data_IF_163751453337
#
_entry.id   IF_163751453337
#
_cell.length_a   1.000
_cell.length_b   1.000
_cell.length_c   1.000
_cell.angle_alpha   90.00
_cell.angle_beta   90.00
_cell.angle_gamma   90.00
#
_symmetry.space_group_name_H-M   'P 1'
#
loop_
_entity.id
_entity.type
_entity.pdbx_description
1 polymer ?
#
# COMPACT_ATOMS: atom_id res chain seq x y z
N UNK A 1 9.47 10.21 -11.51
CA UNK A 1 10.84 10.72 -11.45
C UNK A 1 11.77 9.21 -11.35
N UNK A 2 13.19 9.52 -12.60
CA UNK A 2 14.11 8.62 -12.19
C UNK A 2 14.89 9.22 -11.10
N UNK A 3 14.90 7.70 -10.41
CA UNK A 3 16.19 7.93 -9.44
C UNK A 3 17.43 7.96 -9.89
N UNK A 4 18.28 8.54 -9.36
CA UNK A 4 19.76 8.66 -10.01
C UNK A 4 20.65 8.13 -8.58
N UNK A 5 20.13 7.77 -7.58
CA UNK A 5 20.61 6.99 -6.34
C UNK A 5 20.30 6.84 -5.04
N UNK A 6 20.39 6.33 -4.26
CA UNK A 6 19.98 6.07 -3.07
C UNK A 6 20.47 6.89 -1.88
N UNK A 7 19.15 7.49 -1.21
CA UNK A 7 19.49 7.92 -0.02
C UNK A 7 19.34 7.91 1.22
N UNK A 8 20.59 8.32 1.75
CA UNK A 8 21.04 7.56 3.21
C UNK A 8 21.13 8.36 4.31
N UNK A 9 19.84 8.25 5.57
CA UNK A 9 19.65 9.53 6.24
C UNK A 9 21.23 9.20 7.16
N UNK A 10 21.56 9.77 7.89
CA UNK A 10 23.09 10.55 8.00
C UNK A 10 22.69 10.79 9.84
N UNK A 11 21.77 11.53 9.77
CA UNK A 11 21.51 12.25 11.58
C UNK A 11 19.87 12.53 11.23
N UNK A 12 19.38 13.46 11.88
CA UNK A 12 17.86 14.05 11.91
C UNK A 12 18.17 15.10 10.83
N UNK A 13 18.81 15.33 10.60
CA UNK A 13 19.20 17.10 9.62
C UNK A 13 20.08 16.39 8.31
N UNK A 14 20.38 15.42 8.29
CA UNK A 14 21.26 15.40 6.79
C UNK A 14 21.24 14.32 6.70
N UNK A 15 21.14 13.97 4.68
CA UNK A 15 21.13 12.81 4.67
C UNK A 15 22.32 12.98 2.93
N UNK A 16 23.03 12.24 2.75
CA UNK A 16 23.59 11.58 1.61
C UNK A 16 22.73 10.76 0.78
N UNK A 17 22.62 11.01 -1.00
CA UNK A 17 22.14 10.57 -1.69
C UNK A 17 23.78 9.80 -2.31
N UNK A 18 24.00 8.78 -2.30
CA UNK A 18 24.64 7.69 -3.10
C UNK A 18 24.22 7.32 -4.73
N UNK A 19 24.69 7.86 -5.42
CA UNK A 19 24.84 7.40 -7.36
C UNK A 19 24.87 5.97 -7.18
N UNK A 20 23.92 5.11 -7.84
CA UNK A 20 23.80 3.82 -8.27
C UNK A 20 25.20 3.15 -8.47
N UNK A 21 26.24 4.31 -9.64
CA UNK A 21 26.99 3.93 -10.16
C UNK A 21 28.00 3.72 -9.32
N UNK A 22 28.36 4.37 -8.22
CA UNK A 22 29.22 4.62 -6.94
C UNK A 22 29.20 2.84 -6.64
N UNK A 23 27.70 2.73 -6.42
CA UNK A 23 27.28 1.45 -5.01
C UNK A 23 28.22 0.23 -5.93
N UNK A 24 28.71 -0.34 -4.57
CA UNK A 24 28.92 -1.83 -5.15
C UNK A 24 28.54 -3.04 -4.48
N UNK A 25 27.87 -2.86 -3.01
CA UNK A 25 26.84 -3.46 -2.11
C UNK A 25 26.11 -3.18 -1.68
N UNK A 26 24.53 -3.59 -1.26
CA UNK A 26 23.58 -3.50 -0.21
C UNK A 26 23.46 -4.75 0.06
N UNK A 27 23.68 -4.31 1.47
CA UNK A 27 23.05 -5.34 2.75
C UNK A 27 21.87 -4.93 3.45
N UNK A 28 20.55 -5.77 3.75
CA UNK A 28 19.61 -5.55 4.55
C UNK A 28 19.68 -6.75 5.45
N UNK A 29 19.98 -6.19 6.73
CA UNK A 29 19.00 -7.56 7.88
C UNK A 29 18.46 -6.97 8.88
N UNK A 30 18.44 -7.79 9.92
CA UNK A 30 17.35 -6.95 11.01
C UNK A 30 17.83 -6.25 11.72
N UNK A 31 17.57 -4.72 11.84
CA UNK A 31 17.91 -3.81 12.52
C UNK A 31 18.46 -2.43 11.85
N UNK A 32 19.59 -2.91 11.03
CA UNK A 32 20.45 -2.01 9.69
C UNK A 32 20.31 -2.99 8.48
N UNK A 33 20.16 -1.61 7.44
CA UNK A 33 20.93 -2.06 6.17
C UNK A 33 22.09 -1.00 5.95
N UNK A 34 22.97 -1.90 5.30
CA UNK A 34 23.93 -1.22 4.81
C UNK A 34 24.11 -0.78 3.00
N UNK A 35 24.92 0.00 2.76
CA UNK A 35 25.36 0.32 1.33
C UNK A 35 27.02 0.79 1.30
N UNK A 36 27.39 -0.07 0.49
CA UNK A 36 29.28 -0.33 0.43
C UNK A 36 29.03 0.43 -0.60
N UNK A 37 29.88 1.37 -1.05
CA UNK A 37 30.57 1.95 -2.26
C UNK A 37 31.63 1.37 -2.98
N UNK A 38 32.02 1.74 -4.05
CA UNK A 38 32.97 1.29 -5.04
C UNK A 38 34.34 0.95 -4.35
N UNK A 39 34.41 2.61 -3.86
CA UNK A 39 35.44 2.83 -2.92
C UNK A 39 35.83 2.21 -1.54
N UNK A 40 34.78 1.59 -1.28
CA UNK A 40 34.65 0.62 -0.45
C UNK A 40 34.44 1.59 1.09
N UNK A 41 33.83 2.50 0.86
CA UNK A 41 32.89 3.28 1.75
C UNK A 41 31.72 2.74 2.28
N UNK A 42 31.06 2.21 3.77
CA UNK A 42 29.97 1.66 4.19
C UNK A 42 29.14 2.99 5.15
N UNK A 43 27.89 2.82 4.18
CA UNK A 43 27.10 3.70 4.76
C UNK A 43 25.69 3.21 5.39
N UNK A 44 25.43 3.10 6.70
CA UNK A 44 24.45 2.20 7.73
C UNK A 44 23.14 3.12 7.74
N UNK A 45 21.99 2.57 7.56
CA UNK A 45 21.18 2.72 8.09
C UNK A 45 20.45 1.78 8.63
N UNK A 46 20.02 2.56 10.53
CA UNK A 46 19.13 2.31 11.04
C UNK A 46 17.99 1.85 10.83
N UNK A 47 17.52 1.78 9.44
CA UNK A 47 15.68 1.89 9.45
C UNK A 47 16.23 1.27 7.76
N UNK A 48 15.56 -0.09 8.18
CA UNK A 48 15.75 -1.44 7.14
C UNK A 48 14.82 -1.17 6.29
N UNK A 49 13.33 -0.86 6.32
CA UNK A 49 12.37 -0.15 5.58
C UNK A 49 12.94 0.61 4.78
N UNK A 50 13.81 1.74 4.54
CA UNK A 50 13.82 2.23 3.62
C UNK A 50 14.29 1.88 2.09
N UNK A 51 15.04 0.60 2.54
CA UNK A 51 15.66 -0.07 1.78
C UNK A 51 14.91 -1.08 0.52
N UNK A 52 14.52 -1.77 1.75
CA UNK A 52 13.66 -2.79 1.06
C UNK A 52 12.24 -3.04 0.53
N UNK A 53 11.25 -1.61 1.53
CA UNK A 53 10.27 -1.02 0.43
C UNK A 53 10.39 -0.38 -1.01
N UNK A 54 11.90 0.41 -1.24
CA UNK A 54 12.14 0.79 -2.23
C UNK A 54 12.87 -0.35 -3.15
N UNK A 55 12.91 -1.69 -3.31
CA UNK A 55 13.21 -2.49 -3.74
C UNK A 55 12.70 -2.81 -5.38
N UNK A 56 11.26 -2.85 -5.24
CA UNK A 56 10.99 -2.55 -6.66
C UNK A 56 11.01 -1.70 -7.36
N UNK A 57 11.45 -0.34 -7.07
CA UNK A 57 11.81 0.82 -7.23
C UNK A 57 13.21 0.88 -8.18
N UNK A 58 14.36 0.37 -7.06
CA UNK A 58 15.39 0.09 -7.43
C UNK A 58 16.34 -0.72 -8.06
N UNK A 59 15.37 -1.70 -8.26
CA UNK A 59 16.23 -3.25 -9.09
C UNK A 59 16.88 -2.93 -10.24
N UNK A 60 16.06 -2.25 -11.35
CA UNK A 60 16.50 -2.15 -12.39
C UNK A 60 17.73 -1.25 -12.16
N UNK A 61 18.29 -0.37 -11.15
CA UNK A 61 19.49 0.14 -11.34
C UNK A 61 20.21 -0.96 -10.67
N UNK A 62 20.28 -1.54 -9.63
CA UNK A 62 20.66 -2.83 -9.02
C UNK A 62 21.67 -3.64 -10.12
N UNK A 63 20.19 -4.27 -11.06
CA UNK A 63 21.15 -4.99 -12.28
C UNK A 63 21.93 -4.09 -13.29
N UNK A 64 21.30 -3.26 -14.12
CA UNK A 64 22.26 -2.66 -14.70
C UNK A 64 23.36 -2.01 -14.13
N UNK A 65 23.85 -1.76 -12.79
CA UNK A 65 25.15 -1.56 -12.14
C UNK A 65 25.76 -2.11 -11.65
N UNK A 66 25.13 -3.42 -11.65
CA UNK A 66 25.91 -5.18 -10.94
C UNK A 66 26.04 -4.46 -9.43
N UNK A 67 25.17 -3.96 -8.99
CA UNK A 67 25.13 -4.00 -7.24
C UNK A 67 25.29 -5.34 -6.41
N UNK A 68 25.99 -5.65 -6.07
CA UNK A 68 26.20 -6.98 -4.92
C UNK A 68 24.82 -6.96 -3.84
N UNK A 69 24.03 -7.54 -4.02
CA UNK A 69 22.21 -7.26 -2.78
C UNK A 69 22.56 -8.50 -2.18
N UNK A 70 22.20 -8.29 -0.72
CA UNK A 70 22.22 -8.78 -0.17
C UNK A 70 20.71 -8.48 0.90
N UNK A 71 19.53 -9.50 1.07
CA UNK A 71 18.69 -9.29 2.01
C UNK A 71 18.60 -10.33 2.86
N UNK A 72 18.82 -10.35 4.53
CA UNK A 72 19.21 -11.36 5.46
C UNK A 72 18.07 -11.08 6.44
N UNK A 73 16.90 -10.00 6.11
CA UNK A 73 16.04 -9.60 6.88
C UNK A 73 15.26 -10.55 7.43
N UNK A 74 14.79 -11.17 8.08
CA UNK A 74 14.15 -12.03 8.71
C UNK A 74 12.91 -11.36 9.42
N UNK A 75 11.69 -11.22 9.16
CA UNK A 75 10.70 -10.42 9.49
C UNK A 75 10.23 -11.75 10.54
N UNK A 76 10.47 -11.31 12.04
CA UNK A 76 9.39 -12.27 13.35
C UNK A 76 8.36 -11.63 13.12
N UNK A 77 7.00 -12.07 13.21
CA UNK A 77 5.81 -12.14 13.52
C UNK A 77 5.27 -11.92 12.77
N UNK A 78 5.21 -11.98 11.48
CA UNK A 78 4.66 -11.95 10.39
C UNK A 78 3.87 -13.13 10.40
N UNK A 79 2.22 -13.20 9.98
CA UNK A 79 1.58 -14.68 10.14
C UNK A 79 2.54 -15.21 8.85
N UNK A 80 1.52 -16.07 7.73
CA UNK A 80 1.70 -16.74 6.30
C UNK A 80 1.79 -15.37 5.52
N UNK A 81 2.76 -15.77 5.06
CA UNK A 81 3.07 -14.66 3.62
C UNK A 81 3.05 -14.88 2.32
N UNK A 82 2.78 -14.44 1.59
CA UNK A 82 1.76 -14.50 0.11
C UNK A 82 2.72 -14.30 -0.89
N UNK A 83 2.79 -15.17 -2.06
CA UNK A 83 2.97 -14.04 -3.44
C UNK A 83 1.94 -13.63 -3.67
N UNK A 84 2.60 -12.85 -4.80
CA UNK A 84 1.69 -12.02 -5.76
C UNK A 84 0.54 -12.39 -6.12
N UNK A 85 0.87 -14.03 -6.89
CA UNK A 85 -0.87 -14.54 -7.58
C UNK A 85 -1.64 -15.39 -6.47
N UNK A 86 -0.86 -15.55 -5.26
CA UNK A 86 -2.01 -15.93 -3.89
C UNK A 86 -2.35 -14.71 -3.94
N UNK A 87 -1.90 -13.59 -3.78
CA UNK A 87 -2.67 -12.09 -3.22
C UNK A 87 -3.73 -11.85 -3.94
N UNK A 88 -3.66 -12.01 -5.52
CA UNK A 88 -4.34 -11.36 -6.41
C UNK A 88 -5.45 -12.16 -6.45
N UNK A 89 -5.26 -13.80 -6.09
CA UNK A 89 -6.71 -14.53 -5.96
C UNK A 89 -7.16 -14.14 -4.55
N UNK A 90 -7.02 -13.59 -3.84
CA UNK A 90 -7.85 -13.19 -2.29
C UNK A 90 -8.59 -11.69 -2.76
N UNK A 91 -7.59 -11.13 -3.51
CA UNK A 91 -8.35 -9.97 -3.82
C UNK A 91 -9.13 -10.16 -4.84
N UNK A 92 -9.16 -11.05 -5.63
CA UNK A 92 -10.22 -11.42 -6.45
C UNK A 92 -11.40 -11.57 -6.20
N UNK A 93 -11.20 -12.71 -4.94
CA UNK A 93 -12.90 -13.46 -4.27
C UNK A 93 -12.91 -12.38 -3.42
N UNK A 94 -12.28 -11.42 -2.36
CA UNK A 94 -13.12 -10.76 -1.76
C UNK A 94 -13.67 -9.17 -2.34
N UNK A 95 -12.96 -8.60 -3.45
CA UNK A 95 -13.35 -7.52 -4.47
C UNK A 95 -15.22 -7.98 -4.19
N UNK A 96 -15.60 -8.78 -4.85
CA UNK A 96 -17.16 -8.57 -4.97
C UNK A 96 -17.83 -8.79 -3.46
N UNK A 97 -17.55 -9.47 -3.10
CA UNK A 97 -18.17 -9.07 -1.47
C UNK A 97 -18.24 -7.79 -0.52
N UNK A 98 -17.12 -7.19 -0.92
CA UNK A 98 -16.83 -6.40 -0.18
C UNK A 98 -18.21 -5.11 -0.52
N UNK A 99 -17.78 -5.01 -2.76
CA UNK A 99 -18.82 -3.88 -3.35
C UNK A 99 -20.21 -4.54 -3.37
N UNK A 100 -20.79 -5.81 -3.03
CA UNK A 100 -22.19 -6.55 -2.70
C UNK A 100 -22.63 -5.94 -1.46
N UNK A 101 -21.71 -5.73 -0.34
CA UNK A 101 -21.59 -4.91 1.30
C UNK A 101 -21.76 -3.55 1.24
N UNK A 102 -20.69 -3.34 0.66
CA UNK A 102 -20.93 -1.37 0.06
C UNK A 102 -22.30 -1.08 -0.08
N UNK A 103 -22.65 -1.43 -1.44
CA UNK A 103 -23.70 -1.31 -2.08
C UNK A 103 -25.04 -1.54 -1.48
N UNK A 104 -25.20 -2.47 -0.30
CA UNK A 104 -26.34 -2.73 0.14
C UNK A 104 -26.69 -1.63 1.01
N UNK A 105 -25.40 -1.32 2.13
CA UNK A 105 -25.60 -0.30 3.00
C UNK A 105 -25.84 1.12 2.41
N UNK A 106 -25.16 1.59 1.25
CA UNK A 106 -25.64 2.71 0.69
C UNK A 106 -27.13 2.54 0.33
N UNK A 107 -27.85 1.91 -0.69
CA UNK A 107 -29.18 1.85 -1.04
C UNK A 107 -29.75 2.25 0.25
N UNK A 108 -29.71 1.04 1.29
CA UNK A 108 -30.62 1.15 2.37
C UNK A 108 -30.60 2.43 3.40
N UNK A 109 -29.62 2.72 3.27
CA UNK A 109 -29.42 4.48 3.99
C UNK A 109 -29.60 5.92 3.06
N UNK A 110 -29.41 5.78 2.02
CA UNK A 110 -29.16 6.87 0.90
C UNK A 110 -30.12 6.36 0.05
N UNK A 111 -30.49 5.34 -0.62
CA UNK A 111 -31.73 5.42 -1.23
C UNK A 111 -30.91 4.73 -2.55
N UNK A 112 -32.18 4.17 -3.58
CA UNK A 112 -31.75 3.01 -4.41
C UNK A 112 -31.34 3.93 -5.61
N UNK A 113 -31.17 5.42 -5.71
CA UNK A 113 -30.09 6.46 -6.81
C UNK A 113 -28.87 6.14 -6.58
N UNK A 114 -28.75 5.55 -5.51
CA UNK A 114 -27.27 5.53 -5.05
C UNK A 114 -26.79 4.28 -4.56
N UNK A 115 -25.43 4.29 -5.01
CA UNK A 115 -24.39 2.88 -4.98
C UNK A 115 -22.72 2.60 -4.47
N UNK A 116 -22.43 2.18 -3.92
CA UNK A 116 -21.16 2.15 -3.59
C UNK A 116 -20.08 1.73 -4.61
N UNK A 117 -18.88 2.25 -5.81
CA UNK A 117 -18.06 1.81 -6.46
C UNK A 117 -17.11 1.82 -5.98
N UNK A 118 -16.48 0.43 -5.70
CA UNK A 118 -14.88 -0.26 -5.39
C UNK A 118 -13.72 0.01 -6.47
N UNK A 119 -12.79 0.15 -6.39
CA UNK A 119 -11.82 0.44 -7.15
C UNK A 119 -10.31 -0.53 -5.90
N UNK A 120 -9.52 -0.72 -6.63
CA UNK A 120 -8.08 -1.54 -6.27
C UNK A 120 -7.06 -1.00 -6.92
N UNK A 121 -6.14 -0.31 -6.15
CA UNK A 121 -5.44 -0.21 -6.81
C UNK A 121 -4.24 -0.39 -6.04
N UNK A 122 -2.81 -0.93 -7.34
CA UNK A 122 -1.37 -0.98 -6.01
C UNK A 122 -0.64 0.46 -6.46
N UNK A 123 -0.02 0.49 -4.99
CA UNK A 123 0.68 1.52 -5.08
C UNK A 123 1.62 1.63 -4.37
N UNK A 124 2.97 1.50 -4.58
CA UNK A 124 4.44 1.10 -4.45
C UNK A 124 4.50 -0.22 -3.92
N UNK A 125 4.47 -0.49 -2.60
CA UNK A 125 4.30 -1.46 -2.18
C UNK A 125 2.60 -2.44 -1.49
N UNK A 126 1.89 -1.45 -1.49
CA UNK A 126 0.39 -2.14 -0.84
C UNK A 126 -0.54 -1.84 -2.14
N UNK A 127 -1.54 -2.85 -1.89
CA UNK A 127 -2.88 -2.15 -2.67
C UNK A 127 -3.89 -2.15 -1.60
N UNK A 128 -4.97 -1.24 -2.14
CA UNK A 128 -5.86 -0.14 -1.51
C UNK A 128 -6.65 -0.37 -2.14
N UNK A 129 -7.85 -0.93 -1.63
CA UNK A 129 -9.55 -0.65 -1.78
C UNK A 129 -9.97 0.85 -1.43
N UNK A 130 -10.29 1.44 -2.48
CA UNK A 130 -11.24 2.75 -2.68
C UNK A 130 -12.59 2.73 -2.71
N UNK A 131 -13.42 3.21 -2.24
CA UNK A 131 -14.89 3.31 -1.72
C UNK A 131 -15.36 4.73 -2.22
N UNK A 132 -16.34 4.44 -3.39
CA UNK A 132 -16.61 6.26 -3.50
C UNK A 132 -18.16 5.79 -3.75
N UNK A 133 -18.73 6.85 -4.03
CA UNK A 133 -19.84 6.85 -3.83
C UNK A 133 -20.56 7.02 -5.35
N UNK A 134 -21.45 6.53 -5.88
CA UNK A 134 -21.76 6.97 -6.79
C UNK A 134 -23.37 7.30 -7.18
N UNK A 135 -24.05 8.13 -7.81
CA UNK A 135 -25.03 8.39 -7.96
C UNK A 135 -25.60 8.12 -9.06
N UNK A 136 -27.02 7.51 -9.89
CA UNK A 136 -27.13 6.93 -10.78
C UNK A 136 -25.88 6.83 -12.25
N UNK A 137 -25.51 5.73 -11.28
CA UNK A 137 -23.96 5.16 -12.14
C UNK A 137 -22.71 6.28 -11.96
N UNK A 138 -22.66 7.54 -11.82
CA UNK A 138 -21.88 8.60 -12.00
C UNK A 138 -21.17 8.71 -10.69
N UNK A 139 -19.87 8.46 -10.45
CA UNK A 139 -19.00 8.90 -9.82
C UNK A 139 -19.28 10.60 -8.60
N UNK A 140 -19.89 10.54 -7.42
CA UNK A 140 -20.18 11.87 -6.93
C UNK A 140 -18.95 12.38 -5.96
N UNK A 141 -18.56 13.55 -7.03
CA UNK A 141 -17.50 14.11 -5.91
C UNK A 141 -17.63 14.78 -4.48
N UNK A 142 -17.40 14.25 -3.42
CA UNK A 142 -17.74 14.30 -2.00
C UNK A 142 -16.59 15.41 -1.70
N UNK A 143 -16.84 15.89 -0.83
CA UNK A 143 -16.51 17.53 0.17
C UNK A 143 -15.27 16.66 0.45
N UNK A 144 -14.00 17.53 0.88
CA UNK A 144 -12.78 17.11 1.81
C UNK A 144 -13.09 16.75 2.30
N UNK A 145 -14.13 17.13 3.68
CA UNK A 145 -14.59 16.77 5.04
C UNK A 145 -15.28 15.52 4.90
N UNK A 146 -15.74 14.86 4.16
CA UNK A 146 -16.18 14.00 4.36
C UNK A 146 -15.64 12.70 3.41
N UNK A 147 -13.83 12.71 3.06
CA UNK A 147 -12.89 12.22 2.70
C UNK A 147 -12.01 12.09 3.98
N UNK A 148 -12.09 10.48 5.13
CA UNK A 148 -11.60 10.16 5.71
C UNK A 148 -9.78 10.22 6.30
N UNK A 149 -9.60 11.54 5.55
CA UNK A 149 -8.10 11.85 5.88
C UNK A 149 -7.23 10.87 4.35
N UNK A 150 -7.98 10.89 3.78
CA UNK A 150 -7.55 10.30 2.30
C UNK A 150 -6.41 11.01 1.77
N UNK A 151 -5.27 11.14 1.66
CA UNK A 151 -4.10 11.40 1.07
C UNK A 151 -3.90 11.46 -0.39
N UNK A 152 -4.55 12.18 -0.88
CA UNK A 152 -4.35 12.46 -2.62
C UNK A 152 -4.43 11.74 -3.69
N UNK A 153 -4.43 10.58 -3.47
CA UNK A 153 -4.77 9.09 -4.46
C UNK A 153 -5.91 9.07 -4.82
N UNK A 154 -7.21 9.23 -4.41
CA UNK A 154 -8.58 9.53 -5.26
C UNK A 154 -8.97 10.38 -4.64
N UNK A 155 -9.29 11.72 -5.21
CA UNK A 155 -10.32 12.46 -5.06
C UNK A 155 -11.61 12.48 -4.54
N UNK A 156 -12.26 11.26 -5.22
CA UNK A 156 -13.33 10.88 -5.39
C UNK A 156 -14.09 9.75 -4.25
N UNK A 157 -12.98 9.33 -3.48
CA UNK A 157 -13.05 8.25 -2.79
C UNK A 157 -13.35 8.78 -1.46
N UNK A 158 -14.31 8.26 -0.58
CA UNK A 158 -14.90 8.47 0.72
C UNK A 158 -13.77 7.85 1.81
N UNK A 159 -13.80 6.75 1.67
CA UNK A 159 -12.67 5.93 2.29
C UNK A 159 -12.00 4.84 1.41
N UNK A 160 -10.93 3.97 2.62
CA UNK A 160 -9.88 3.55 1.87
C UNK A 160 -9.89 2.22 2.90
N UNK A 161 -9.22 0.80 2.37
CA UNK A 161 -8.70 -0.20 3.24
C UNK A 161 -7.56 -0.96 2.16
N UNK A 162 -6.64 -0.58 3.52
CA UNK A 162 -5.49 -1.25 2.97
C UNK A 162 -5.76 -3.03 2.54
N UNK A 163 -5.26 -3.94 1.62
CA UNK A 163 -5.66 -5.17 1.61
C UNK A 163 -4.42 -5.82 2.02
N UNK A 164 -3.36 -5.45 1.14
CA UNK A 164 -1.91 -6.12 1.35
C UNK A 164 -0.79 -5.10 1.22
N UNK A 165 0.27 -5.23 1.59
CA UNK A 165 1.44 -4.80 1.62
C UNK A 165 2.41 -5.70 1.66
N UNK A 166 3.80 -4.97 1.08
CA UNK A 166 5.05 -5.62 0.65
C UNK A 166 5.90 -5.97 1.94
N UNK A 167 6.37 -7.33 2.56
CA UNK A 167 6.52 -7.27 3.90
C UNK A 167 7.95 -7.87 3.36
N UNK A 168 8.68 -8.40 2.49
CA UNK A 168 10.12 -8.84 1.95
C UNK A 168 9.80 -9.04 0.78
N UNK A 169 11.16 -8.87 0.00
CA UNK A 169 11.19 -8.83 -1.68
C UNK A 169 12.41 -10.38 -1.35
N UNK A 170 12.00 -10.97 -2.68
CA UNK A 170 12.37 -12.76 -2.51
C UNK A 170 13.67 -12.52 -3.79
N UNK A 171 14.37 -12.01 -3.46
CA UNK A 171 16.18 -11.49 -4.61
C UNK A 171 16.30 -12.88 -5.61
N UNK A 172 15.91 -13.94 -5.26
CA UNK A 172 16.24 -15.43 -6.34
C UNK A 172 15.13 -15.18 -7.32
N UNK A 173 13.67 -15.38 -6.46
CA UNK A 173 12.62 -15.01 -7.48
C UNK A 173 12.32 -14.05 -7.87
N UNK A 174 12.78 -13.00 -7.69
CA UNK A 174 12.67 -11.78 -8.40
C UNK A 174 11.34 -11.10 -7.83
N UNK A 175 10.88 -11.32 -6.90
CA UNK A 175 9.32 -11.42 -6.38
C UNK A 175 8.99 -10.74 -5.03
N UNK A 176 8.01 -9.87 -4.97
CA UNK A 176 7.26 -9.95 -3.91
C UNK A 176 7.03 -10.54 -3.21
N UNK A 177 6.48 -10.78 -1.49
CA UNK A 177 6.07 -11.41 -0.74
C UNK A 177 5.47 -10.66 -0.39
N UNK A 178 4.29 -11.11 0.36
CA UNK A 178 2.93 -9.79 0.93
C UNK A 178 2.60 -10.42 2.15
N UNK A 179 2.55 -9.34 2.83
CA UNK A 179 1.44 -9.16 4.30
C UNK A 179 0.10 -9.39 4.27
N UNK A 180 -0.93 -9.69 4.35
CA UNK A 180 -2.37 -9.77 3.82
C UNK A 180 -3.32 -9.11 5.21
N UNK A 181 -4.30 -7.96 4.95
CA UNK A 181 -5.16 -8.02 6.48
C UNK A 181 -5.76 -9.14 6.68
N UNK A 182 -6.50 -8.87 7.99
CA UNK A 182 -7.61 -10.12 8.16
C UNK A 182 -8.59 -10.45 6.74
N UNK A 183 -9.19 -8.97 6.57
CA UNK A 183 -10.11 -8.68 5.41
C UNK A 183 -10.08 -9.14 4.58
N UNK A 184 -8.74 -9.51 3.85
CA UNK A 184 -8.58 -10.27 2.84
C UNK A 184 -8.61 -12.01 2.91
N UNK A 185 -8.46 -12.33 4.09
CA UNK A 185 -8.55 -13.74 4.59
C UNK A 185 -9.51 -14.39 5.26
N UNK A 186 -10.84 -13.25 5.73
CA UNK A 186 -11.99 -13.59 6.06
C UNK A 186 -12.93 -12.67 5.71
N UNK A 187 -13.91 -13.42 5.18
CA UNK A 187 -15.06 -12.82 4.77
C UNK A 187 -16.08 -12.20 5.47
N UNK A 188 -16.22 -12.86 6.67
CA UNK A 188 -16.67 -12.33 7.91
C UNK A 188 -16.51 -10.84 8.67
N UNK A 189 -15.08 -10.60 8.71
CA UNK A 189 -14.22 -9.33 8.82
C UNK A 189 -14.23 -8.81 7.93
N UNK A 190 -14.34 -9.20 6.59
CA UNK A 190 -14.39 -8.26 5.24
C UNK A 190 -15.90 -7.32 5.40
N UNK A 191 -16.87 -8.29 5.56
CA UNK A 191 -18.01 -7.81 5.38
C UNK A 191 -18.28 -6.87 6.91
N UNK A 192 -18.02 -7.29 8.55
CA UNK A 192 -18.11 -6.06 9.15
C UNK A 192 -17.00 -4.73 8.41
N UNK A 193 -16.10 -4.90 8.49
CA UNK A 193 -15.13 -4.04 8.24
C UNK A 193 -15.53 -2.82 7.06
N UNK A 194 -16.38 -2.90 6.19
CA UNK A 194 -16.81 -2.68 4.78
C UNK A 194 -18.34 -1.86 5.31
N UNK A 195 -18.96 -2.43 6.58
CA UNK A 195 -20.44 -2.38 6.71
C UNK A 195 -20.45 -1.02 7.74
N UNK A 196 -19.14 -1.38 8.71
CA UNK A 196 -18.91 0.07 9.25
C UNK A 196 -18.17 1.19 8.84
N UNK A 197 -17.43 0.90 7.83
CA UNK A 197 -16.77 2.00 7.22
C UNK A 197 -17.88 2.75 6.36
N UNK A 198 -18.89 2.49 5.59
CA UNK A 198 -19.48 2.71 4.67
C UNK A 198 -21.15 3.32 5.42
N UNK A 199 -21.33 2.73 6.84
CA UNK A 199 -22.32 3.45 7.56
C UNK A 199 -21.96 4.65 8.62
N UNK A 200 -20.89 4.59 8.48
CA UNK A 200 -20.47 5.83 9.54
C UNK A 200 -20.44 7.12 7.98
N UNK A 201 -19.86 6.77 6.54
CA UNK A 201 -20.17 7.86 5.71
C UNK A 201 -21.26 8.08 5.74
N UNK A 202 -22.63 6.99 5.34
CA UNK A 202 -23.64 7.61 5.47
C UNK A 202 -24.21 8.34 6.27
N UNK A 203 -24.12 8.07 7.65
CA UNK A 203 -24.32 9.09 8.65
C UNK A 203 -23.90 10.47 8.38
N UNK A 204 -22.64 10.48 8.52
CA UNK A 204 -21.92 11.94 8.09
C UNK A 204 -22.67 12.19 6.82
N UNK A 205 -22.62 11.71 6.12
CA UNK A 205 -23.09 12.83 4.46
C UNK A 205 -24.52 12.99 4.61
N UNK A 206 -25.34 12.32 5.24
CA UNK A 206 -26.87 12.54 5.65
C UNK A 206 -26.37 14.01 6.20
N UNK A 207 -25.87 13.79 7.31
CA UNK A 207 -26.08 15.05 8.41
C UNK A 207 -25.44 16.30 7.78
N UNK A 208 -23.76 16.05 6.76
CA UNK A 208 -23.57 17.13 5.77
C UNK A 208 -24.92 17.58 5.14
N UNK A 209 -25.37 17.04 4.30
CA UNK A 209 -26.73 17.28 3.72
C UNK A 209 -27.64 18.12 4.47
N UNK A 210 -28.06 17.79 5.78
CA UNK A 210 -28.98 18.40 6.05
C UNK A 210 -28.49 20.05 6.60
N UNK A 211 -27.51 20.09 6.77
CA UNK A 211 -26.40 21.69 7.02
C UNK A 211 -26.36 22.88 6.07
N UNK A 212 -27.18 22.11 4.41
CA UNK A 212 -27.09 23.08 3.30
C UNK A 212 -28.10 23.18 2.80
#
# INVERSE_FOLDING_TARGET
MTENGIRVKKSLISSVEIPFDEISKIHIASGDSSITTKDGTEYVSRSVGVITHSYPQIYDHIVKHNIDFTDDYEKTGVGKVYTHDEVLALVSKITPIAQETADRVIREKLGEEYSAQLSVKEKNEDAIMYFSLAKYGEIVKIPPELNNGLSDAEETAFDDMVLFFLTEWHAEDRSGRYGVTVELTDETQCRKTVEDFVDYFCETFLAWKERK
#
